data_IF_859698890928
#
_entry.id   IF_859698890928
#
_cell.length_a   1.000
_cell.length_b   1.000
_cell.length_c   1.000
_cell.angle_alpha   90.00
_cell.angle_beta   90.00
_cell.angle_gamma   90.00
#
_symmetry.space_group_name_H-M   'P 1'
#
loop_
_entity.id
_entity.type
_entity.pdbx_description
1 polymer ?
#
# COMPACT_ATOMS: atom_id res chain seq x y z
N UNK A 1 13.12 64.67 24.75
CA UNK A 1 14.15 63.76 24.61
C UNK A 1 14.11 62.47 25.19
N UNK A 2 14.44 61.18 24.60
CA UNK A 2 14.28 59.62 24.97
C UNK A 2 13.08 59.20 24.78
N UNK A 3 13.09 57.65 24.11
CA UNK A 3 14.34 56.93 23.45
C UNK A 3 13.58 56.64 22.46
N UNK A 4 13.80 55.87 21.38
CA UNK A 4 13.01 54.85 20.59
C UNK A 4 14.37 53.34 21.01
N UNK A 5 13.64 52.59 21.28
CA UNK A 5 14.43 50.53 21.64
C UNK A 5 14.24 50.44 19.79
N UNK A 6 15.48 50.36 19.18
CA UNK A 6 16.10 49.58 18.40
C UNK A 6 16.06 47.89 18.76
N UNK A 7 15.19 46.88 18.51
CA UNK A 7 15.53 45.48 18.83
C UNK A 7 16.07 44.73 17.56
N UNK A 8 17.61 45.12 17.66
CA UNK A 8 18.35 43.85 16.76
C UNK A 8 17.91 42.56 16.98
N UNK A 9 17.01 42.18 16.15
CA UNK A 9 17.34 40.38 15.96
C UNK A 9 18.60 40.34 15.03
N UNK A 10 19.35 39.81 15.66
CA UNK A 10 20.33 38.61 15.30
C UNK A 10 20.10 36.99 14.65
N UNK A 11 19.37 37.35 13.26
CA UNK A 11 19.54 36.02 13.10
C UNK A 11 20.75 35.41 12.80
N UNK A 12 20.97 34.19 13.54
CA UNK A 12 22.26 33.10 13.38
C UNK A 12 21.93 32.64 12.42
N UNK A 13 22.93 32.47 12.00
CA UNK A 13 23.19 31.37 10.77
C UNK A 13 23.04 30.13 11.05
N UNK A 14 22.17 29.21 10.81
CA UNK A 14 21.68 27.83 10.67
C UNK A 14 22.41 27.21 9.63
N UNK A 15 23.68 26.59 9.34
CA UNK A 15 24.70 25.77 8.67
C UNK A 15 24.21 24.46 7.77
N UNK A 16 23.98 24.49 6.72
CA UNK A 16 23.52 23.68 5.57
C UNK A 16 23.99 22.25 6.39
N UNK A 17 24.73 22.10 6.73
CA UNK A 17 25.38 20.65 7.44
C UNK A 17 24.69 20.29 8.58
N UNK A 18 23.64 20.46 9.54
CA UNK A 18 23.16 20.48 10.54
C UNK A 18 21.77 19.74 9.79
N UNK A 19 21.35 20.32 8.53
CA UNK A 19 19.75 19.66 7.30
C UNK A 19 20.54 18.11 7.44
N UNK A 20 21.64 17.56 7.27
CA UNK A 20 22.02 16.83 5.81
C UNK A 20 22.31 15.78 7.16
N UNK A 21 22.82 16.18 8.43
CA UNK A 21 22.76 14.76 9.18
C UNK A 21 20.89 14.32 10.32
N UNK A 22 20.64 15.33 10.28
CA UNK A 22 18.79 15.25 10.42
C UNK A 22 18.06 14.41 9.39
N UNK A 23 18.68 14.54 8.34
CA UNK A 23 17.72 13.19 7.24
C UNK A 23 18.31 11.90 7.33
N UNK A 24 19.79 11.73 7.60
CA UNK A 24 20.40 10.86 7.54
C UNK A 24 19.82 9.73 8.87
N UNK A 25 19.94 10.27 10.06
CA UNK A 25 19.32 9.79 10.96
C UNK A 25 18.37 9.33 11.36
N UNK A 26 17.28 9.64 10.25
CA UNK A 26 15.22 9.79 9.92
C UNK A 26 15.90 8.77 8.94
N UNK A 27 16.10 8.71 8.09
CA UNK A 27 16.30 7.69 7.38
C UNK A 27 16.73 6.18 7.81
N UNK A 28 17.76 6.29 8.63
CA UNK A 28 18.35 5.17 9.57
C UNK A 28 17.38 4.82 10.62
N UNK A 29 16.50 5.50 11.18
CA UNK A 29 15.84 5.00 12.01
C UNK A 29 14.71 4.41 11.20
N UNK A 30 13.92 4.79 10.11
CA UNK A 30 12.68 4.16 9.38
C UNK A 30 13.57 3.07 8.45
N UNK A 31 14.42 2.79 8.16
CA UNK A 31 15.13 1.04 8.26
C UNK A 31 15.31 0.61 9.49
N UNK A 32 15.56 0.99 10.42
CA UNK A 32 16.03 0.07 11.39
C UNK A 32 14.11 -0.17 12.40
N UNK A 33 13.20 0.57 11.76
CA UNK A 33 12.19 0.32 11.93
C UNK A 33 11.28 -0.89 10.98
N UNK A 34 11.58 -0.40 10.03
CA UNK A 34 11.60 -1.85 9.11
C UNK A 34 12.14 -3.23 9.10
N UNK A 35 13.50 -3.30 9.50
CA UNK A 35 14.43 -4.35 9.66
C UNK A 35 13.90 -5.10 11.30
N UNK A 36 12.90 -4.10 11.76
CA UNK A 36 12.68 -4.71 13.52
C UNK A 36 10.85 -5.68 13.18
N UNK A 37 10.32 -5.65 12.01
CA UNK A 37 9.35 -6.33 11.83
C UNK A 37 9.63 -7.65 11.08
N UNK A 38 10.40 -8.49 12.11
CA UNK A 38 10.47 -10.18 11.88
C UNK A 38 9.38 -10.56 11.52
N UNK A 39 8.96 -10.85 10.81
CA UNK A 39 7.78 -11.94 10.00
C UNK A 39 8.70 -12.36 8.69
N UNK A 40 8.40 -13.23 8.40
CA UNK A 40 8.74 -14.30 7.09
C UNK A 40 8.04 -13.09 6.21
N UNK A 41 8.64 -12.37 5.31
CA UNK A 41 8.53 -11.21 4.40
C UNK A 41 7.66 -11.94 3.55
N UNK A 42 5.80 -11.08 3.48
CA UNK A 42 5.02 -11.71 2.29
C UNK A 42 5.14 -11.46 1.44
N UNK A 43 6.76 -11.26 0.73
CA UNK A 43 7.05 -10.98 -0.77
C UNK A 43 6.36 -9.36 -0.92
N UNK A 44 6.84 -9.12 -2.22
CA UNK A 44 6.04 -8.32 -3.40
C UNK A 44 4.92 -9.09 -3.86
N UNK A 45 3.53 -8.27 -4.32
CA UNK A 45 2.66 -8.83 -5.05
C UNK A 45 3.16 -8.50 -6.71
N UNK A 46 2.56 -9.64 -7.56
CA UNK A 46 3.07 -9.72 -8.32
C UNK A 46 3.03 -8.83 -9.92
N UNK A 47 2.07 -8.10 -9.12
CA UNK A 47 1.72 -6.39 -10.09
C UNK A 47 0.92 -5.81 -8.98
N UNK A 48 1.05 -4.58 -9.00
CA UNK A 48 0.42 -3.12 -8.98
C UNK A 48 -0.77 -3.41 -8.71
N UNK A 49 -1.71 -4.22 -9.22
CA UNK A 49 -3.32 -4.22 -8.81
C UNK A 49 -3.47 -5.49 -8.24
N UNK A 50 -2.87 -6.16 -7.61
CA UNK A 50 -3.25 -7.13 -6.66
C UNK A 50 -2.95 -6.70 -4.77
N UNK A 51 -3.93 -7.21 -4.59
CA UNK A 51 -4.19 -7.00 -3.11
C UNK A 51 -3.81 -8.13 -2.57
N UNK A 52 -2.14 -8.15 -1.56
CA UNK A 52 -1.45 -8.86 -1.01
C UNK A 52 -2.35 -9.50 0.42
N UNK A 53 -2.39 -10.63 0.68
CA UNK A 53 -3.32 -10.80 1.94
C UNK A 53 -2.27 -11.27 3.20
N UNK A 54 -1.66 -9.75 3.26
CA UNK A 54 -0.96 -9.74 4.63
C UNK A 54 -0.86 -8.73 5.30
N UNK A 55 -0.56 -7.62 4.72
CA UNK A 55 -1.25 -6.37 5.31
C UNK A 55 -1.66 -5.33 4.34
N UNK A 56 -3.33 -5.14 4.57
CA UNK A 56 -4.15 -4.33 3.94
C UNK A 56 -4.54 -3.11 4.57
N UNK A 57 -4.39 -1.85 4.29
CA UNK A 57 -5.12 -0.57 4.78
C UNK A 57 -5.40 0.05 3.66
N UNK A 58 -5.08 0.61 2.70
CA UNK A 58 -5.90 1.41 1.55
C UNK A 58 -4.83 1.07 0.17
N UNK A 59 -6.32 0.16 -0.93
CA UNK A 59 -5.51 0.02 -2.39
C UNK A 59 -6.11 0.76 -3.28
N UNK A 60 -5.93 1.08 -4.04
CA UNK A 60 -5.92 2.11 -5.15
C UNK A 60 -5.92 0.79 -6.88
N UNK A 61 -6.92 1.71 -7.17
CA UNK A 61 -7.13 0.90 -8.77
C UNK A 61 -8.09 1.74 -9.59
N UNK A 62 -7.41 1.53 -11.03
CA UNK A 62 -7.69 1.85 -12.49
C UNK A 62 -9.25 1.33 -12.74
N UNK A 63 -9.27 -0.29 -12.71
CA UNK A 63 -9.85 -0.57 -13.42
C UNK A 63 -10.20 -1.94 -12.59
N UNK A 64 -11.91 -1.82 -12.22
CA UNK A 64 -12.25 -3.08 -11.46
C UNK A 64 -11.69 -4.45 -11.56
N UNK A 65 -11.86 -4.58 -12.91
CA UNK A 65 -11.48 -5.82 -13.56
C UNK A 65 -9.57 -5.94 -13.53
N UNK A 66 -9.30 -5.02 -13.28
CA UNK A 66 -7.94 -5.82 -12.63
C UNK A 66 -7.57 -6.10 -11.35
N UNK A 67 -8.33 -5.86 -10.47
CA UNK A 67 -8.41 -6.15 -8.78
C UNK A 67 -8.15 -7.94 -8.78
N UNK A 68 -6.85 -7.89 -8.57
CA UNK A 68 -7.14 -9.69 -7.84
C UNK A 68 -6.43 -9.17 -6.64
N UNK A 69 -6.41 -10.63 -5.93
CA UNK A 69 -6.23 -10.92 -4.74
C UNK A 69 -5.06 -11.97 -4.91
N UNK A 70 -4.17 -11.57 -4.32
CA UNK A 70 -2.94 -12.41 -3.87
C UNK A 70 -2.76 -12.98 -2.72
N UNK A 71 -2.50 -14.27 -2.88
CA UNK A 71 -1.90 -15.30 -1.75
C UNK A 71 -0.15 -15.18 -1.84
N UNK A 72 0.51 -14.99 -0.63
CA UNK A 72 1.80 -15.38 -0.23
C UNK A 72 2.35 -15.98 -0.09
N UNK A 73 3.51 -16.89 -0.71
CA UNK A 73 3.67 -18.32 -0.49
C UNK A 73 3.49 -18.92 0.96
N UNK A 74 4.01 -17.98 2.10
CA UNK A 74 4.19 -18.18 3.13
C UNK A 74 2.60 -18.50 3.71
N UNK A 75 1.65 -17.61 3.13
CA UNK A 75 0.25 -18.50 3.63
C UNK A 75 -0.32 -19.17 3.04
N UNK A 76 0.40 -20.19 1.63
CA UNK A 76 -0.08 -21.34 1.20
C UNK A 76 -0.20 -22.56 1.94
N UNK A 77 -1.25 -22.76 2.69
CA UNK A 77 -0.90 -23.87 3.26
C UNK A 77 -1.46 -25.20 2.48
N UNK A 78 -0.81 -26.71 2.73
CA UNK A 78 -1.42 -27.51 2.19
C UNK A 78 -3.05 -27.76 2.52
N UNK A 79 -4.22 -28.07 1.18
CA UNK A 79 -5.22 -28.05 1.85
C UNK A 79 -6.39 -27.02 0.52
N UNK A 80 -7.43 -26.84 0.95
CA UNK A 80 -8.29 -25.73 0.42
C UNK A 80 -8.27 -24.55 1.32
N UNK A 81 -7.82 -23.44 0.24
CA UNK A 81 -8.28 -22.08 1.02
C UNK A 81 -9.84 -21.59 0.55
N UNK A 82 -10.36 -20.69 1.78
CA UNK A 82 -11.43 -20.61 1.21
C UNK A 82 -11.73 -19.02 1.27
N UNK A 83 -11.46 -17.88 0.69
CA UNK A 83 -11.55 -16.57 0.82
C UNK A 83 -13.02 -16.19 0.83
N UNK A 84 -13.52 -15.61 1.37
CA UNK A 84 -14.74 -14.51 1.91
C UNK A 84 -14.53 -13.34 1.79
N UNK A 85 -15.50 -11.94 1.22
CA UNK A 85 -14.94 -11.13 0.65
C UNK A 85 -16.12 -10.76 1.20
N UNK A 86 -16.39 -9.37 2.14
CA UNK A 86 -17.60 -8.63 2.51
C UNK A 86 -17.66 -7.11 2.39
N UNK A 87 -18.63 -6.64 1.91
CA UNK A 87 -18.36 -5.21 1.75
C UNK A 87 -18.89 -4.39 2.67
N UNK A 88 -18.52 -3.99 3.99
CA UNK A 88 -18.76 -3.98 5.35
C UNK A 88 -19.96 -2.69 5.06
N UNK A 89 -20.43 -1.66 4.24
CA UNK A 89 -21.51 -0.71 4.23
C UNK A 89 -22.65 -1.88 3.56
N UNK A 90 -22.74 -2.25 2.25
CA UNK A 90 -23.64 -2.77 1.66
C UNK A 90 -24.13 -4.22 2.54
N UNK A 91 -23.27 -4.84 2.83
CA UNK A 91 -23.22 -6.30 3.44
C UNK A 91 -23.04 -7.90 2.30
N UNK A 92 -23.05 -6.96 1.10
CA UNK A 92 -22.65 -8.12 0.32
C UNK A 92 -21.55 -8.85 0.75
N UNK A 93 -21.64 -10.10 0.47
CA UNK A 93 -20.58 -10.91 0.88
C UNK A 93 -20.20 -11.79 -0.31
N UNK A 94 -19.43 -13.10 -0.93
CA UNK A 94 -19.46 -14.38 -1.27
C UNK A 94 -18.34 -14.89 -0.66
N UNK A 95 -18.24 -16.14 -0.65
CA UNK A 95 -17.35 -16.94 -0.68
C UNK A 95 -16.68 -18.23 -1.53
N UNK A 96 -15.56 -18.03 -2.14
CA UNK A 96 -14.83 -18.86 -2.77
C UNK A 96 -13.48 -19.75 -2.71
N UNK A 97 -13.63 -20.98 -3.49
CA UNK A 97 -12.74 -21.76 -2.97
C UNK A 97 -11.68 -20.81 -3.92
N UNK A 98 -10.10 -21.13 -3.04
CA UNK A 98 -9.48 -20.26 -3.60
C UNK A 98 -8.13 -21.79 -3.86
N UNK A 99 -8.03 -22.33 -5.05
CA UNK A 99 -7.27 -23.49 -5.45
C UNK A 99 -5.69 -23.59 -4.81
N UNK A 100 -5.14 -24.50 -3.96
CA UNK A 100 -3.65 -24.35 -4.15
C UNK A 100 -2.58 -23.65 -5.10
N UNK A 101 -2.93 -24.05 -6.16
CA UNK A 101 -2.55 -23.65 -7.86
C UNK A 101 -2.45 -22.73 -8.12
N UNK A 102 -3.41 -21.57 -7.21
CA UNK A 102 -3.90 -20.61 -7.61
C UNK A 102 -3.01 -19.04 -6.82
N UNK A 103 -1.80 -18.55 -7.90
CA UNK A 103 -1.10 -17.43 -7.02
C UNK A 103 -2.51 -15.99 -6.61
N UNK A 104 -3.19 -16.26 -7.47
CA UNK A 104 -4.18 -15.14 -7.50
C UNK A 104 -5.53 -15.39 -7.88
N UNK A 105 -6.89 -14.82 -7.41
CA UNK A 105 -7.83 -14.76 -7.96
C UNK A 105 -8.25 -13.28 -8.27
N UNK A 106 -9.31 -13.37 -9.21
CA UNK A 106 -9.76 -12.12 -9.44
C UNK A 106 -11.02 -11.48 -8.29
N UNK A 107 -10.82 -10.12 -8.47
CA UNK A 107 -12.05 -9.67 -7.70
C UNK A 107 -13.58 -10.04 -8.62
N UNK A 108 -14.80 -10.34 -7.62
CA UNK A 108 -15.96 -11.06 -7.84
C UNK A 108 -16.93 -9.62 -7.98
N UNK A 109 -16.30 -9.08 -9.33
CA UNK A 109 -17.53 -7.90 -9.59
C UNK A 109 -18.67 -7.91 -9.31
N UNK A 110 -19.17 -8.90 -10.08
CA UNK A 110 -20.83 -9.38 -9.73
C UNK A 110 -21.55 -9.64 -8.69
N UNK A 111 -20.67 -10.33 -7.99
CA UNK A 111 -21.38 -10.21 -6.83
C UNK A 111 -20.88 -9.47 -5.57
N UNK A 112 -20.02 -8.37 -5.20
CA UNK A 112 -19.27 -7.73 -4.49
C UNK A 112 -18.53 -6.91 -5.70
N UNK A 113 -19.21 -5.88 -6.08
CA UNK A 113 -18.54 -4.88 -6.89
C UNK A 113 -17.31 -4.01 -5.55
N UNK A 114 -16.52 -3.71 -6.63
CA UNK A 114 -15.71 -2.70 -5.40
C UNK A 114 -16.09 -1.05 -5.86
N UNK A 115 -16.53 -0.65 -4.45
CA UNK A 115 -17.01 0.50 -4.59
C UNK A 115 -15.71 1.39 -3.82
N UNK A 116 -15.59 2.57 -4.37
CA UNK A 116 -14.48 3.46 -4.19
C UNK A 116 -14.73 3.93 -2.66
N UNK A 117 -14.21 4.38 -2.48
CA UNK A 117 -13.56 4.97 -0.38
C UNK A 117 -14.46 3.88 0.73
N UNK A 118 -14.99 2.56 0.11
CA UNK A 118 -15.61 1.69 1.04
C UNK A 118 -14.79 0.51 1.48
N UNK A 119 -14.87 0.06 2.61
CA UNK A 119 -14.55 -0.70 3.57
C UNK A 119 -14.39 -1.90 3.30
N UNK A 120 -13.78 -2.83 2.86
CA UNK A 120 -13.83 -4.32 3.16
C UNK A 120 -13.31 -5.34 3.49
N UNK A 121 -14.33 -6.88 3.93
CA UNK A 121 -13.25 -7.07 4.84
C UNK A 121 -13.14 -8.66 4.11
N UNK A 122 -11.64 -9.29 4.29
CA UNK A 122 -11.47 -10.51 3.69
C UNK A 122 -10.99 -11.32 4.58
N UNK A 123 -11.75 -12.30 4.42
CA UNK A 123 -11.38 -13.74 5.32
C UNK A 123 -10.79 -14.53 5.02
N UNK A 124 -9.45 -15.19 5.18
CA UNK A 124 -8.99 -15.89 4.03
C UNK A 124 -9.03 -17.14 5.97
N UNK A 125 -9.71 -18.51 5.45
CA UNK A 125 -9.99 -19.65 6.50
C UNK A 125 -9.31 -21.34 5.36
N UNK A 126 -8.62 -21.81 6.43
CA UNK A 126 -7.70 -22.76 5.55
C UNK A 126 -7.77 -23.74 7.51
N UNK A 127 -7.23 -24.98 6.91
CA UNK A 127 -7.04 -25.93 7.78
C UNK A 127 -6.42 -25.25 9.32
N UNK A 128 -5.35 -24.33 8.49
CA UNK A 128 -4.57 -23.59 9.83
C UNK A 128 -5.34 -22.56 11.31
N UNK A 129 -6.59 -22.21 10.82
CA UNK A 129 -7.45 -21.23 11.16
C UNK A 129 -7.80 -20.26 9.93
N UNK A 130 -8.19 -18.75 10.67
CA UNK A 130 -9.02 -17.74 9.85
C UNK A 130 -7.63 -16.71 10.16
N UNK A 131 -7.42 -16.34 9.19
CA UNK A 131 -7.10 -14.74 9.00
C UNK A 131 -8.01 -13.62 8.51
N UNK A 132 -8.40 -12.54 9.54
CA UNK A 132 -8.94 -11.29 8.55
C UNK A 132 -8.41 -10.54 8.61
N UNK A 133 -8.42 -9.20 7.52
CA UNK A 133 -8.28 -8.20 6.28
C UNK A 133 -9.45 -7.56 5.99
N UNK A 134 -9.01 -6.48 6.41
CA UNK A 134 -9.13 -4.87 6.06
C UNK A 134 -8.78 -4.40 4.81
N UNK A 135 -9.68 -3.42 4.28
CA UNK A 135 -9.58 -2.99 2.67
C UNK A 135 -10.05 -1.93 2.38
N UNK A 136 -9.72 -0.77 2.12
CA UNK A 136 -10.43 0.28 1.99
C UNK A 136 -10.05 0.51 0.32
N UNK A 137 -10.63 0.43 -0.75
CA UNK A 137 -10.86 0.48 -1.84
C UNK A 137 -10.61 2.49 -2.37
N UNK A 138 -9.96 2.49 -3.08
CA UNK A 138 -9.96 3.53 -3.98
C UNK A 138 -10.14 3.38 -5.33
N UNK A 139 -10.72 4.12 -6.25
CA UNK A 139 -10.54 4.20 -7.75
C UNK A 139 -9.95 5.48 -8.16
N UNK A 140 -9.22 5.44 -8.69
CA UNK A 140 -7.98 6.15 -9.34
C UNK A 140 -9.06 7.36 -10.11
N UNK A 141 -9.29 8.58 -10.44
CA UNK A 141 -10.19 9.01 -11.28
C UNK A 141 -9.06 9.02 -12.33
N UNK A 142 -10.04 9.05 -13.93
CA UNK A 142 -10.24 8.52 -14.70
C UNK A 142 -9.63 10.19 -15.44
N UNK A 143 -9.36 11.26 -15.27
CA UNK A 143 -8.87 12.36 -15.53
C UNK A 143 -7.26 12.41 -15.43
N UNK A 144 -7.03 11.93 -14.88
CA UNK A 144 -5.53 11.53 -14.05
C UNK A 144 -4.67 10.75 -15.00
N UNK A 145 -4.76 11.13 -16.15
CA UNK A 145 -3.16 10.64 -17.12
C UNK A 145 -1.96 10.54 -17.42
N UNK A 146 -1.28 11.78 -16.24
CA UNK A 146 -0.07 11.95 -15.91
C UNK A 146 0.33 10.64 -14.99
N UNK A 147 1.56 9.68 -14.98
CA UNK A 147 1.68 8.78 -14.05
C UNK A 147 2.03 9.57 -12.96
N UNK A 148 2.87 10.37 -12.77
CA UNK A 148 3.02 11.63 -11.87
C UNK A 148 1.74 11.80 -11.07
N UNK A 149 0.58 12.41 -11.16
CA UNK A 149 -0.33 12.82 -10.84
C UNK A 149 -1.32 11.61 -10.05
N UNK A 150 -1.22 10.87 -10.89
CA UNK A 150 -1.33 9.22 -10.27
C UNK A 150 -1.29 8.65 -8.90
N UNK A 151 0.87 8.91 -9.33
CA UNK A 151 0.90 8.97 -7.47
C UNK A 151 1.20 9.73 -6.85
N UNK A 152 1.24 10.86 -7.07
CA UNK A 152 0.81 12.09 -5.81
C UNK A 152 -0.80 11.60 -5.65
N UNK A 153 -1.92 11.37 -5.99
CA UNK A 153 -3.46 11.02 -5.99
C UNK A 153 -2.96 9.64 -4.57
N UNK A 154 -3.00 8.56 -5.22
CA UNK A 154 -2.29 7.09 -4.41
C UNK A 154 -1.88 7.19 -3.39
N UNK A 155 -0.89 8.60 -3.11
CA UNK A 155 -0.51 8.65 -1.55
C UNK A 155 -0.85 9.33 -0.99
N UNK A 156 -1.84 10.14 -1.27
CA UNK A 156 -3.19 11.28 -0.58
C UNK A 156 -4.14 10.50 -0.38
N UNK A 157 -4.66 9.07 -0.57
CA UNK A 157 -5.46 8.08 -0.16
C UNK A 157 -4.41 7.01 0.18
N UNK A 158 -3.36 6.83 0.28
CA UNK A 158 -3.19 5.69 1.80
C UNK A 158 -2.17 4.86 1.21
N UNK A 159 -2.28 4.54 -0.40
CA UNK A 159 -1.46 3.72 -1.33
C UNK A 159 -0.43 3.44 -1.41
N UNK A 160 0.46 3.75 -0.65
CA UNK A 160 1.66 4.48 -0.74
C UNK A 160 2.80 3.29 -1.39
N UNK A 161 2.61 1.93 -1.03
CA UNK A 161 2.80 0.79 -1.71
C UNK A 161 2.94 0.97 -3.30
N UNK A 162 1.76 0.82 -3.35
CA UNK A 162 1.38 0.53 -4.90
C UNK A 162 2.07 2.02 -5.75
N UNK A 163 2.07 3.12 -5.49
CA UNK A 163 2.27 4.61 -5.71
C UNK A 163 4.16 4.46 -5.88
N UNK A 164 4.61 3.31 -5.03
CA UNK A 164 6.35 3.39 -4.69
C UNK A 164 6.57 2.33 -6.03
N UNK A 165 5.33 1.41 -6.77
CA UNK A 165 6.07 0.35 -7.13
C UNK A 165 5.27 0.88 -8.27
N UNK A 166 4.63 1.74 -8.87
CA UNK A 166 4.25 2.59 -10.34
C UNK A 166 5.57 3.50 -10.23
N UNK A 167 6.05 4.27 -9.02
CA UNK A 167 7.25 4.87 -9.62
C UNK A 167 8.35 4.33 -10.42
N UNK A 168 8.51 2.86 -9.58
CA UNK A 168 9.88 2.05 -10.09
C UNK A 168 9.70 1.62 -11.29
N UNK A 169 8.44 1.75 -12.17
CA UNK A 169 8.09 1.30 -13.35
C UNK A 169 8.54 2.16 -14.49
N UNK A 170 8.39 3.31 -13.92
CA UNK A 170 8.16 5.07 -14.59
C UNK A 170 9.92 5.21 -14.54
N UNK A 171 10.16 5.25 -13.68
CA UNK A 171 12.18 5.32 -13.35
C UNK A 171 13.15 4.40 -14.33
N UNK A 172 13.75 5.02 -15.35
CA UNK A 172 14.32 3.64 -15.96
C UNK A 172 15.30 3.18 -14.57
N UNK A 173 15.38 2.35 -14.71
CA UNK A 173 16.44 1.18 -13.72
C UNK A 173 17.70 2.09 -14.67
N UNK A 174 18.35 3.29 -14.29
CA UNK A 174 19.78 3.06 -14.41
C UNK A 174 20.16 2.41 -13.82
N UNK A 175 20.64 1.00 -14.37
CA UNK A 175 21.56 0.52 -14.57
C UNK A 175 22.54 0.38 -12.90
N UNK A 176 22.39 -0.59 -12.37
CA UNK A 176 23.61 -0.82 -11.15
C UNK A 176 25.12 -1.27 -12.32
N UNK A 177 25.59 -0.12 -12.59
CA UNK A 177 27.33 -0.32 -12.52
C UNK A 177 27.89 -0.53 -11.56
N UNK A 178 28.61 -1.25 -11.06
CA UNK A 178 29.75 -1.57 -10.23
C UNK A 178 29.60 -2.59 -9.75
#
# INVERSE_FOLDING_TARGET
MSLIFILLFSFNNVTVAEFANYSQETIQLAEKFDNRRRGVGCGTPPNIWAIGMCKTDSFCYVNPKDITLWLPPVKRTEGSNFVTIKNLVTHQKITRRWQISDTTIPWPIGEVPPITETNFSIRLSNRNGVSTYSVVLNMIPPGLSEITQQIEWMKEKGCTQQAEMLLKTVKPVKEQDA
#
